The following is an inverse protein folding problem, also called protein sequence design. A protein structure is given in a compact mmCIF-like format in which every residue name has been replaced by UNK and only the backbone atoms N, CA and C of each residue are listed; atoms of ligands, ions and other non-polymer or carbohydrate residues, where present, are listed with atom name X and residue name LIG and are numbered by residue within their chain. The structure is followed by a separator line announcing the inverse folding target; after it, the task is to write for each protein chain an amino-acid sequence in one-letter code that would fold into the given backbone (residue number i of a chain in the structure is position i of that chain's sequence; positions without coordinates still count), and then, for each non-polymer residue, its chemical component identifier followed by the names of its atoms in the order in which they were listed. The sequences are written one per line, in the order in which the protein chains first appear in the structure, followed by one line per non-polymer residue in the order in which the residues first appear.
data_IF_485546198908
#
_entry.id   IF_485546198908
#
_cell.length_a   1.000
_cell.length_b   1.000
_cell.length_c   1.000
_cell.angle_alpha   90.00
_cell.angle_beta   90.00
_cell.angle_gamma   90.00
#
_symmetry.space_group_name_H-M   'P 1'
#
loop_
_entity.id
_entity.type
_entity.pdbx_description
1 polymer ?
#
# COMPACT_ATOMS: atom_id res chain seq x y z
N UNK A 1 15.92 -11.97 -16.84
CA UNK A 1 15.12 -12.94 -16.49
C UNK A 1 13.92 -11.56 -16.20
N UNK A 2 12.93 -12.89 -16.44
CA UNK A 2 11.61 -12.23 -16.50
C UNK A 2 11.63 -11.44 -14.91
N UNK A 3 11.01 -10.33 -14.55
CA UNK A 3 10.33 -9.65 -13.57
C UNK A 3 9.44 -9.80 -12.62
N UNK A 4 9.06 -11.31 -12.84
CA UNK A 4 8.16 -12.45 -11.88
C UNK A 4 9.42 -13.63 -11.69
N UNK A 5 10.45 -13.99 -12.34
CA UNK A 5 11.19 -15.47 -12.53
C UNK A 5 11.51 -15.56 -10.59
N UNK A 6 11.18 -14.63 -9.86
CA UNK A 6 11.11 -14.97 -8.22
C UNK A 6 10.24 -15.24 -7.46
N UNK A 7 9.32 -15.14 -8.07
CA UNK A 7 7.64 -15.19 -7.75
C UNK A 7 7.67 -16.38 -7.67
N UNK A 8 8.13 -17.56 -8.15
CA UNK A 8 8.26 -18.85 -8.07
C UNK A 8 8.48 -19.18 -7.04
N UNK A 9 9.52 -18.67 -6.57
CA UNK A 9 9.99 -19.06 -4.77
C UNK A 9 9.64 -18.09 -3.69
N UNK A 10 8.72 -16.95 -4.03
CA UNK A 10 7.98 -16.55 -2.94
C UNK A 10 7.09 -16.96 -2.04
N UNK A 11 7.04 -16.75 -1.04
CA UNK A 11 6.57 -17.10 0.66
C UNK A 11 5.02 -17.58 0.12
N UNK A 12 4.32 -16.82 -0.72
CA UNK A 12 2.94 -16.56 -1.33
C UNK A 12 2.89 -18.13 -2.46
N UNK A 13 3.87 -18.37 -3.53
CA UNK A 13 3.61 -19.65 -4.05
C UNK A 13 3.99 -20.54 -3.77
N UNK A 14 4.90 -20.51 -2.49
CA UNK A 14 5.31 -21.93 -1.44
C UNK A 14 4.53 -22.41 -0.52
N UNK A 15 3.76 -21.06 -0.05
CA UNK A 15 2.29 -21.14 1.17
C UNK A 15 1.32 -21.44 1.13
N UNK A 16 1.08 -20.57 -0.28
CA UNK A 16 -0.40 -20.15 -0.52
C UNK A 16 -0.66 -21.20 -0.66
N UNK A 17 -2.36 -21.21 -0.71
CA UNK A 17 -3.06 -22.34 -1.11
C UNK A 17 -3.32 -22.68 -2.53
N UNK A 18 -3.17 -21.85 -3.42
CA UNK A 18 -2.76 -22.21 -4.88
C UNK A 18 -1.68 -22.83 -5.01
N UNK A 19 -0.85 -22.64 -4.57
CA UNK A 19 0.65 -23.36 -4.77
C UNK A 19 1.21 -22.71 -5.94
N UNK A 20 1.23 -21.35 -6.30
CA UNK A 20 1.87 -20.51 -7.23
C UNK A 20 0.47 -20.62 -8.76
N UNK A 21 -0.37 -21.72 -8.76
CA UNK A 21 -1.45 -22.11 -9.62
C UNK A 21 -2.34 -20.57 -9.89
N UNK A 22 -2.36 -20.38 -11.22
CA UNK A 22 -3.58 -19.13 -11.35
C UNK A 22 -4.70 -19.17 -12.10
N UNK A 23 -5.74 -18.50 -10.58
CA UNK A 23 -6.92 -18.91 -10.82
C UNK A 23 -8.09 -17.97 -12.06
N UNK A 24 -8.92 -17.79 -11.99
CA UNK A 24 -9.50 -17.27 -12.77
C UNK A 24 -9.42 -16.08 -12.73
N UNK A 25 -9.67 -14.20 -13.61
CA UNK A 25 -9.67 -13.43 -13.74
C UNK A 25 -10.85 -12.70 -13.68
N UNK A 26 -10.87 -11.89 -12.67
CA UNK A 26 -11.89 -11.26 -12.30
C UNK A 26 -11.93 -10.02 -12.78
N UNK A 27 -12.60 -8.91 -13.04
CA UNK A 27 -12.61 -7.73 -13.31
C UNK A 27 -13.86 -6.55 -12.26
N UNK A 28 -13.04 -5.90 -11.57
CA UNK A 28 -13.82 -5.17 -10.57
C UNK A 28 -13.28 -3.47 -11.14
N UNK A 29 -14.77 -3.39 -11.79
CA UNK A 29 -15.22 -2.12 -12.40
C UNK A 29 -15.60 -1.43 -11.39
N UNK A 30 -15.77 -0.14 -11.97
CA UNK A 30 -16.45 1.13 -10.96
C UNK A 30 -18.07 0.84 -10.74
N UNK A 31 -18.52 0.25 -11.63
CA UNK A 31 -19.92 -0.16 -12.09
C UNK A 31 -20.06 -1.38 -11.33
N UNK A 32 -19.20 -2.18 -11.25
CA UNK A 32 -18.99 -3.31 -9.79
C UNK A 32 -18.59 -2.73 -8.19
N UNK A 33 -17.94 -1.87 -8.24
CA UNK A 33 -17.47 -1.12 -7.10
C UNK A 33 -19.07 -0.37 -6.46
N UNK A 34 -19.82 -0.03 -7.39
CA UNK A 34 -21.19 0.94 -7.07
C UNK A 34 -20.31 2.18 -6.35
N UNK A 35 -20.52 2.01 -4.68
CA UNK A 35 -19.93 3.18 -3.93
C UNK A 35 -18.66 3.00 -3.47
N UNK A 36 -17.53 3.92 -3.23
CA UNK A 36 -16.23 3.93 -2.74
C UNK A 36 -16.25 3.83 -1.61
N UNK A 37 -15.20 3.18 -0.74
CA UNK A 37 -15.40 3.40 1.05
C UNK A 37 -14.70 4.82 1.24
N UNK A 38 -14.66 5.35 2.90
CA UNK A 38 -13.57 5.99 3.22
C UNK A 38 -13.31 5.71 4.35
N UNK A 39 -14.24 4.25 4.69
CA UNK A 39 -13.78 3.66 5.94
C UNK A 39 -13.70 2.01 5.53
N UNK A 40 -12.74 1.06 6.04
CA UNK A 40 -12.38 -0.23 6.06
C UNK A 40 -12.15 -0.75 7.62
N UNK A 41 -13.45 -1.60 7.80
CA UNK A 41 -13.81 -2.31 8.35
C UNK A 41 -15.22 -3.60 7.87
N UNK A 42 -15.74 -4.26 8.87
CA UNK A 42 -16.21 -5.37 8.95
C UNK A 42 -17.86 -5.04 8.28
N UNK A 43 -17.67 -3.85 8.31
CA UNK A 43 -19.76 -3.46 8.37
C UNK A 43 -19.74 -2.71 6.23
N UNK A 44 -18.64 -2.36 6.06
CA UNK A 44 -19.29 -2.47 4.34
C UNK A 44 -19.90 -3.69 3.48
N UNK A 45 -20.45 -4.13 2.63
CA UNK A 45 -20.99 -4.75 1.69
C UNK A 45 -20.15 -5.37 0.81
N UNK A 46 -19.96 -6.51 1.00
CA UNK A 46 -18.55 -7.29 0.04
C UNK A 46 -19.07 -7.05 -1.31
N UNK A 47 -18.48 -6.36 -2.26
CA UNK A 47 -18.73 -6.44 -3.90
C UNK A 47 -18.12 -7.30 -4.46
N UNK A 48 -17.81 -8.48 -4.39
CA UNK A 48 -17.17 -9.80 -4.96
C UNK A 48 -16.72 -10.72 -3.94
N UNK A 49 -16.86 -11.69 -4.58
CA UNK A 49 -15.97 -12.94 -4.03
C UNK A 49 -15.14 -13.92 -4.39
N UNK A 50 -13.94 -14.05 -4.34
CA UNK A 50 -12.70 -14.81 -5.06
C UNK A 50 -12.03 -15.82 -4.21
N UNK A 51 -11.63 -16.88 -5.20
CA UNK A 51 -11.09 -17.88 -5.18
C UNK A 51 -9.40 -17.73 -4.84
N UNK A 52 -9.12 -18.33 -3.51
CA UNK A 52 -7.35 -18.07 -3.47
C UNK A 52 -6.14 -18.62 -5.18
N UNK A 53 -5.53 -17.47 -5.38
CA UNK A 53 -5.04 -18.05 -6.77
C UNK A 53 -5.69 -16.83 -7.76
N UNK A 54 -7.06 -16.49 -7.86
CA UNK A 54 -7.45 -15.72 -8.69
C UNK A 54 -6.52 -14.17 -8.86
N UNK A 55 -7.00 -13.71 -9.82
CA UNK A 55 -6.36 -11.91 -10.57
C UNK A 55 -7.69 -11.64 -10.68
N UNK A 56 -7.60 -10.33 -10.12
CA UNK A 56 -8.21 -9.51 -9.87
C UNK A 56 -7.69 -7.81 -11.02
N UNK A 57 -8.52 -7.42 -11.98
CA UNK A 57 -8.32 -6.11 -12.50
C UNK A 57 -9.31 -4.89 -11.84
N UNK A 58 -8.47 -4.35 -11.16
CA UNK A 58 -9.63 -3.21 -10.30
C UNK A 58 -9.27 -1.77 -11.53
N UNK A 59 -10.59 -1.18 -11.41
CA UNK A 59 -10.47 0.04 -11.79
C UNK A 59 -10.56 1.04 -10.25
N UNK A 60 -9.34 1.73 -10.09
CA UNK A 60 -8.96 2.45 -8.76
C UNK A 60 -9.39 4.29 -9.51
N UNK A 61 -9.52 4.74 -8.17
CA UNK A 61 -10.07 6.23 -8.62
C UNK A 61 -8.67 7.09 -7.99
N UNK A 62 -8.47 7.76 -8.26
CA UNK A 62 -7.44 8.84 -7.42
C UNK A 62 -7.83 9.03 -6.18
N UNK A 63 -7.14 9.32 -5.01
CA UNK A 63 -7.16 9.96 -4.11
C UNK A 63 -8.33 11.16 -3.47
N UNK A 64 -8.53 12.11 -4.85
CA UNK A 64 -9.36 12.76 -4.50
C UNK A 64 -11.00 12.36 -5.02
N UNK A 65 -11.01 11.51 -6.15
CA UNK A 65 -12.33 10.66 -6.68
C UNK A 65 -12.61 11.40 -7.78
N UNK A 66 -11.16 11.87 -8.37
CA UNK A 66 -11.66 12.57 -9.43
C UNK A 66 -12.78 14.29 -9.45
N UNK A 67 -12.33 14.98 -7.85
CA UNK A 67 -12.77 16.10 -8.02
C UNK A 67 -11.75 17.18 -8.40
N UNK A 68 -10.59 17.03 -8.23
CA UNK A 68 -9.30 18.08 -8.44
C UNK A 68 -9.33 17.97 -10.21
N UNK A 69 -9.67 18.48 -11.07
CA UNK A 69 -9.75 18.82 -12.31
C UNK A 69 -8.57 19.86 -13.02
N UNK A 70 -8.42 20.61 -12.87
CA UNK A 70 -7.60 21.61 -13.47
C UNK A 70 -6.92 22.23 -11.70
N UNK A 71 -5.58 22.63 -12.89
CA UNK A 71 -4.66 23.88 -11.73
C UNK A 71 -5.01 25.18 -11.58
N UNK A 72 -6.54 25.62 -11.70
CA UNK A 72 -7.04 26.70 -10.65
C UNK A 72 -8.28 25.94 -9.34
N UNK A 73 -8.15 24.88 -9.28
CA UNK A 73 -9.03 24.41 -8.57
C UNK A 73 -8.11 24.17 -7.47
N UNK A 74 -9.08 24.84 -6.32
CA UNK A 74 -8.47 24.77 -4.28
C UNK A 74 -8.87 23.61 -3.91
N UNK A 75 -8.25 23.05 -3.76
CA UNK A 75 -7.98 21.69 -2.93
C UNK A 75 -9.23 21.77 -1.08
N UNK A 76 -9.05 22.91 -0.64
CA UNK A 76 -9.71 23.32 0.34
C UNK A 76 -11.65 23.58 0.15
N UNK A 77 -11.59 23.22 -1.37
CA UNK A 77 -13.39 23.93 -1.50
C UNK A 77 -13.48 22.85 -2.17
N UNK A 78 -12.76 21.83 -2.89
CA UNK A 78 -13.15 20.55 -3.45
C UNK A 78 -13.12 18.76 -2.34
N UNK A 79 -12.40 19.30 -1.52
CA UNK A 79 -11.77 18.02 -1.20
C UNK A 79 -11.93 18.13 0.36
N UNK A 80 -12.54 17.52 1.30
CA UNK A 80 -12.88 17.39 3.16
C UNK A 80 -11.96 16.34 3.75
N UNK A 81 -10.66 16.73 3.82
CA UNK A 81 -10.23 15.90 5.03
C UNK A 81 -11.16 15.53 5.99
N UNK A 82 -10.42 14.31 6.54
CA UNK A 82 -9.64 13.02 6.07
C UNK A 82 -10.37 12.16 4.75
N UNK A 83 -11.60 12.34 4.02
CA UNK A 83 -12.39 11.94 3.11
C UNK A 83 -11.34 11.73 1.48
N UNK A 84 -10.25 11.00 1.94
CA UNK A 84 -9.55 11.11 0.74
C UNK A 84 -9.74 9.93 0.27
N UNK A 85 -8.40 8.73 -0.78
CA UNK A 85 -8.39 7.64 -1.10
C UNK A 85 -9.89 6.86 -0.75
N UNK A 86 -10.62 6.79 -2.03
CA UNK A 86 -11.81 5.69 -2.34
C UNK A 86 -11.26 4.30 -2.08
N UNK A 87 -11.62 3.93 -1.44
CA UNK A 87 -11.59 2.16 -1.53
C UNK A 87 -12.17 1.27 -2.53
N UNK A 88 -11.84 0.62 -3.16
CA UNK A 88 -12.20 -0.53 -3.67
C UNK A 88 -12.15 -1.66 -3.04
N UNK A 89 -13.34 -2.46 -2.80
CA UNK A 89 -13.30 -3.87 -2.31
C UNK A 89 -15.01 -3.01 -1.13
N UNK A 90 -15.04 -3.71 -0.32
CA UNK A 90 -14.20 -4.98 0.26
C UNK A 90 -14.89 -6.47 -0.45
N UNK A 91 -13.37 -6.77 -0.86
CA UNK A 91 -13.21 -7.89 -1.59
C UNK A 91 -12.86 -9.57 -0.83
N UNK A 92 -14.12 -10.42 -0.58
CA UNK A 92 -13.90 -11.63 0.09
C UNK A 92 -13.42 -12.89 -0.19
N UNK A 93 -12.14 -13.59 0.04
CA UNK A 93 -10.98 -14.62 -0.41
C UNK A 93 -11.71 -15.52 0.76
N UNK A 94 -12.46 -16.54 -0.18
CA UNK A 94 -13.14 -17.75 0.02
C UNK A 94 -11.84 -18.76 1.13
N UNK A 95 -12.32 -19.20 2.10
CA UNK A 95 -11.22 -19.74 3.08
C UNK A 95 -10.64 -19.31 3.61
N UNK A 96 -10.35 -17.92 3.68
CA UNK A 96 -9.46 -16.83 4.37
C UNK A 96 -10.14 -16.84 6.31
N UNK A 97 -9.63 -17.10 6.91
CA UNK A 97 -9.70 -16.95 8.62
C UNK A 97 -9.37 -16.01 9.63
N UNK A 98 -9.83 -15.40 10.32
CA UNK A 98 -8.51 -14.55 11.33
C UNK A 98 -7.44 -15.72 11.70
N UNK A 99 -6.12 -15.17 12.24
CA UNK A 99 -5.09 -16.04 12.19
C UNK A 99 -4.23 -16.40 10.60
N UNK A 100 -4.74 -16.69 9.76
CA UNK A 100 -4.13 -16.68 7.98
C UNK A 100 -3.26 -15.17 8.00
N UNK A 101 -2.71 -15.19 6.70
CA UNK A 101 -2.78 -14.14 5.77
C UNK A 101 -2.51 -13.87 5.03
N UNK A 102 -3.19 -13.23 4.31
CA UNK A 102 -3.53 -12.45 2.76
C UNK A 102 -2.37 -12.37 2.32
N UNK A 103 -2.31 -13.19 0.88
CA UNK A 103 -1.01 -12.33 -0.24
C UNK A 103 -1.53 -11.80 -1.13
N UNK A 104 -1.14 -10.71 -1.36
CA UNK A 104 -1.19 -9.91 -2.72
C UNK A 104 -0.31 -9.30 -3.40
N UNK A 105 -0.20 -10.24 -4.60
CA UNK A 105 0.84 -10.01 -5.67
C UNK A 105 0.45 -9.16 -6.43
N UNK A 106 1.41 -7.79 -6.70
CA UNK A 106 0.74 -7.14 -7.49
C UNK A 106 1.32 -7.16 -9.25
N UNK A 107 0.94 -7.38 -10.03
CA UNK A 107 1.66 -8.12 -11.44
C UNK A 107 1.29 -6.58 -12.09
N UNK A 108 0.88 -5.83 -12.45
CA UNK A 108 0.88 -4.63 -13.35
C UNK A 108 -0.12 -3.41 -12.88
N UNK A 109 0.24 -2.07 -13.33
CA UNK A 109 -0.19 -1.15 -13.14
C UNK A 109 -0.53 0.05 -14.29
N UNK A 110 -1.68 0.55 -15.04
CA UNK A 110 -1.20 0.94 -15.61
C UNK A 110 -2.09 2.09 -15.91
N UNK A 111 -1.99 3.71 -15.82
CA UNK A 111 -2.95 4.68 -15.93
C UNK A 111 -4.01 5.06 -16.71
N UNK A 112 -4.71 4.82 -16.23
CA UNK A 112 -6.29 5.39 -16.39
C UNK A 112 -6.88 6.80 -16.66
N UNK A 113 -8.28 6.82 -17.72
CA UNK A 113 -8.60 8.27 -17.87
C UNK A 113 -7.57 9.16 -19.06
N UNK A 114 -8.09 10.10 -19.41
CA UNK A 114 -7.87 11.38 -20.15
C UNK A 114 -6.68 12.19 -19.76
N UNK A 115 -5.67 12.69 -20.40
CA UNK A 115 -4.56 13.11 -20.24
C UNK A 115 -5.22 14.96 -19.32
N UNK A 116 -4.53 15.42 -18.92
CA UNK A 116 -4.21 15.14 -17.98
C UNK A 116 -4.03 14.19 -16.45
N UNK A 117 -3.76 13.65 -16.50
CA UNK A 117 -4.35 12.38 -15.56
C UNK A 117 -4.15 12.18 -14.21
N UNK A 118 -2.13 12.49 -14.22
CA UNK A 118 -1.71 12.71 -12.71
C UNK A 118 -2.38 14.31 -12.24
N UNK A 119 -2.27 13.94 -10.87
CA UNK A 119 -2.54 14.92 -9.88
C UNK A 119 -1.51 15.02 -8.72
N UNK A 120 -0.83 16.40 -8.45
CA UNK A 120 -0.17 16.33 -7.11
C UNK A 120 -0.78 17.77 -6.36
N UNK A 121 -0.65 17.99 -5.40
CA UNK A 121 -1.28 19.24 -4.52
C UNK A 121 -0.79 19.34 -3.26
N UNK A 122 -0.74 20.77 -2.53
CA UNK A 122 -0.63 21.00 -1.63
C UNK A 122 -1.81 21.92 -1.20
N UNK A 123 -2.09 20.90 -0.12
CA UNK A 123 -3.91 20.66 0.49
C UNK A 123 -3.20 21.41 2.12
N UNK A 124 -3.97 22.68 2.32
CA UNK A 124 -4.01 23.31 3.33
C UNK A 124 -3.79 22.35 4.39
N UNK A 125 -3.08 22.59 5.71
CA UNK A 125 -2.67 22.20 7.05
C UNK A 125 -2.50 20.51 6.71
N UNK A 126 -2.20 20.09 5.98
CA UNK A 126 -1.83 18.48 5.15
C UNK A 126 -0.26 18.78 4.77
N UNK A 127 0.75 17.56 5.10
CA UNK A 127 1.86 17.73 4.67
C UNK A 127 2.91 17.67 5.91
N UNK A 128 4.22 17.48 5.74
CA UNK A 128 5.25 17.39 6.83
C UNK A 128 5.66 18.61 6.91
N UNK A 129 6.11 19.39 5.39
CA UNK A 129 6.62 20.67 6.36
C UNK A 129 6.08 21.97 6.78
N UNK A 130 4.66 21.40 7.19
CA UNK A 130 3.82 22.74 7.35
C UNK A 130 2.62 22.30 9.04
N UNK A 131 2.38 23.41 9.39
CA UNK A 131 1.14 22.74 10.49
C UNK A 131 -0.11 21.84 10.22
N UNK A 132 -0.22 21.29 10.99
CA UNK A 132 -1.62 20.51 10.59
C UNK A 132 -2.68 20.43 11.63
N UNK A 133 -3.60 19.50 11.36
CA UNK A 133 -4.24 19.39 12.68
C UNK A 133 -3.67 18.59 13.75
N UNK A 134 -2.99 17.64 13.32
CA UNK A 134 -1.62 16.91 14.31
C UNK A 134 -1.10 17.67 15.31
N UNK A 135 -0.22 18.20 14.59
CA UNK A 135 0.71 18.81 14.66
C UNK A 135 0.74 19.99 14.70
N UNK A 136 -0.52 20.77 15.28
CA UNK A 136 -0.88 21.79 15.40
C UNK A 136 -0.14 23.02 15.90
N UNK A 137 0.00 24.32 15.06
CA UNK A 137 0.54 25.64 14.94
C UNK A 137 -0.60 26.75 14.85
N UNK A 138 0.33 27.96 14.87
CA UNK A 138 -0.08 28.96 15.10
C UNK A 138 -0.58 29.78 13.88
N UNK A 139 0.72 28.73 12.55
CA UNK A 139 1.04 29.50 11.33
C UNK A 139 0.11 29.85 10.39
N UNK A 140 0.20 30.80 9.39
CA UNK A 140 -0.65 30.37 8.32
C UNK A 140 -0.51 29.39 7.16
N UNK A 141 -1.32 28.25 6.64
CA UNK A 141 -1.23 27.10 5.97
C UNK A 141 -0.12 27.78 4.53
N UNK A 142 0.47 26.48 4.39
CA UNK A 142 1.17 26.97 2.98
C UNK A 142 0.33 27.43 1.68
N UNK A 143 0.94 27.86 0.81
CA UNK A 143 -0.34 28.31 -0.28
C UNK A 143 -0.69 27.00 -0.95
N UNK A 144 -2.17 27.22 -1.52
CA UNK A 144 -2.93 26.03 -2.16
C UNK A 144 -2.62 26.21 -3.77
N UNK A 145 -1.98 24.70 -3.66
CA UNK A 145 -1.58 24.73 -5.48
C UNK A 145 -1.44 23.34 -5.67
N UNK A 146 -1.88 23.12 -7.32
CA UNK A 146 -2.74 21.64 -7.58
C UNK A 146 -1.66 21.91 -9.18
N UNK A 147 -1.08 20.59 -9.02
CA UNK A 147 -0.32 19.97 -10.79
C UNK A 147 -1.03 19.20 -11.18
N UNK A 148 -1.27 19.38 -12.70
CA UNK A 148 -2.16 18.31 -13.30
C UNK A 148 -0.89 18.04 -14.19
N UNK A 149 -0.51 16.69 -13.89
CA UNK A 149 0.63 15.74 -14.77
C UNK A 149 0.32 14.90 -15.74
N UNK A 150 0.72 14.82 -16.96
CA UNK A 150 0.92 14.15 -17.84
C UNK A 150 1.58 12.54 -17.50
N UNK A 151 0.70 11.88 -17.26
CA UNK A 151 1.67 10.32 -17.10
C UNK A 151 1.10 9.39 -18.20
N UNK A 152 2.05 8.75 -18.62
CA UNK A 152 2.26 7.84 -19.20
C UNK A 152 2.78 6.45 -18.90
N UNK A 153 2.88 5.36 -19.22
CA UNK A 153 3.11 3.69 -18.58
C UNK A 153 4.66 3.87 -18.76
N UNK A 154 5.40 4.99 -19.22
CA UNK A 154 6.43 5.18 -18.79
C UNK A 154 7.45 5.91 -18.19
N UNK A 155 6.87 7.60 -18.03
CA UNK A 155 7.36 8.61 -17.78
C UNK A 155 6.26 9.50 -17.17
N UNK A 156 6.31 10.38 -15.84
CA UNK A 156 5.72 10.86 -15.18
C UNK A 156 6.33 12.52 -15.78
N UNK A 157 5.68 13.01 -16.90
CA UNK A 157 6.16 14.22 -17.20
C UNK A 157 5.89 15.99 -16.15
N UNK A 158 6.94 15.69 -15.18
CA UNK A 158 6.42 16.68 -13.78
C UNK A 158 6.60 18.26 -14.39
N UNK A 159 7.46 18.31 -15.67
CA UNK A 159 7.70 19.94 -16.41
C UNK A 159 8.38 19.40 -17.66
N UNK A 160 8.54 20.27 -17.86
CA UNK A 160 9.17 20.89 -19.81
C UNK A 160 10.53 19.87 -19.55
N UNK A 161 11.60 20.29 -18.74
CA UNK A 161 12.77 19.88 -17.90
C UNK A 161 12.69 18.83 -16.66
N UNK A 162 12.12 18.29 -16.32
CA UNK A 162 11.78 16.95 -15.68
C UNK A 162 10.88 15.92 -15.93
N UNK A 163 11.44 15.26 -16.31
CA UNK A 163 10.39 13.49 -16.21
C UNK A 163 11.18 12.75 -15.34
N UNK A 164 9.99 12.01 -14.73
CA UNK A 164 10.17 11.28 -13.45
C UNK A 164 10.07 9.85 -14.24
N UNK A 165 10.44 8.73 -13.80
CA UNK A 165 10.17 7.47 -14.31
C UNK A 165 8.60 7.47 -13.83
N UNK A 166 7.88 6.47 -14.43
CA UNK A 166 6.59 5.72 -13.94
C UNK A 166 7.04 4.84 -13.66
N UNK A 167 6.99 4.75 -12.27
CA UNK A 167 7.35 3.74 -10.92
C UNK A 167 6.21 3.66 -10.22
N UNK A 168 4.85 2.69 -10.56
CA UNK A 168 3.73 2.78 -9.78
C UNK A 168 3.81 2.00 -8.85
N UNK A 169 2.96 2.39 -7.74
CA UNK A 169 2.81 1.65 -6.46
C UNK A 169 0.99 2.21 -6.02
N UNK A 170 0.54 1.32 -5.04
CA UNK A 170 -0.60 1.56 -4.32
C UNK A 170 0.26 1.72 -2.84
N UNK A 171 -0.96 2.72 -2.69
CA UNK A 171 -0.87 3.94 -1.45
C UNK A 171 -1.39 3.10 -0.13
N UNK A 172 -3.26 2.87 -0.71
CA UNK A 172 -3.84 1.76 0.13
C UNK A 172 -4.36 0.22 -0.25
N UNK A 173 -3.36 -0.06 0.87
CA UNK A 173 -3.80 -2.21 0.74
C UNK A 173 -3.67 -2.32 1.90
N UNK A 174 -5.28 -3.05 2.06
CA UNK A 174 -5.25 -3.11 3.57
C UNK A 174 -6.62 -4.86 3.53
N UNK A 175 -6.41 -5.39 5.15
CA UNK A 175 -7.50 -6.34 5.13
C UNK A 175 -8.52 -5.47 6.38
N UNK A 176 -9.89 -5.57 6.59
CA UNK A 176 -10.51 -5.25 7.67
C UNK A 176 -10.09 -5.57 8.86
N UNK A 177 -9.98 -4.60 9.69
CA UNK A 177 -10.11 -4.90 11.23
C UNK A 177 -10.79 -5.83 11.79
N UNK A 178 -11.07 -6.43 12.78
CA UNK A 178 -12.04 -7.69 13.37
C UNK A 178 -13.00 -6.61 13.63
N UNK A 179 -13.37 -5.86 14.31
CA UNK A 179 -14.12 -4.60 14.89
C UNK A 179 -14.13 -3.23 14.27
N UNK A 180 -13.19 -2.47 14.38
CA UNK A 180 -13.07 -1.58 14.21
C UNK A 180 -12.89 -1.36 12.54
N UNK A 181 -13.60 -0.03 11.97
CA UNK A 181 -13.98 0.93 10.82
C UNK A 181 -12.46 1.92 11.10
N UNK A 182 -11.33 1.58 10.27
CA UNK A 182 -10.28 3.05 10.43
C UNK A 182 -10.79 3.28 8.80
N UNK A 183 -10.14 5.25 8.96
CA UNK A 183 -10.56 5.77 8.06
C UNK A 183 -9.59 5.62 7.19
N UNK A 184 -9.41 5.40 5.57
CA UNK A 184 -9.04 5.29 4.31
C UNK A 184 -6.90 5.83 4.13
N UNK A 185 -7.41 7.55 5.08
CA UNK A 185 -6.54 8.10 5.18
C UNK A 185 -5.23 7.62 6.18
N UNK A 186 -5.61 6.44 6.70
CA UNK A 186 -4.95 5.87 8.18
C UNK A 186 -4.10 4.23 8.27
N UNK A 187 -2.67 4.65 8.25
CA UNK A 187 -2.37 3.02 8.18
C UNK A 187 -2.20 2.54 9.48
N UNK A 188 -2.51 1.41 9.67
CA UNK A 188 -2.36 0.58 10.88
C UNK A 188 -1.59 -0.65 10.46
N UNK A 189 -1.97 -2.00 11.85
CA UNK A 189 -1.11 -3.27 12.04
C UNK A 189 -2.23 -3.99 11.12
N UNK A 190 -3.23 -3.10 10.21
CA UNK A 190 -4.54 -4.14 8.87
C UNK A 190 -3.82 -3.35 7.72
N UNK A 191 -2.79 -3.22 7.29
CA UNK A 191 -2.27 -1.95 6.28
C UNK A 191 -2.87 -0.54 6.42
N UNK A 192 -3.59 -0.52 5.25
CA UNK A 192 -4.08 0.95 5.11
C UNK A 192 -3.28 1.96 4.23
N UNK A 193 -3.51 3.08 4.78
CA UNK A 193 -2.37 4.20 3.85
C UNK A 193 -1.16 4.45 3.92
N UNK A 194 -0.46 2.95 3.29
CA UNK A 194 0.87 3.21 4.12
C UNK A 194 2.07 3.91 3.27
N UNK A 195 1.73 4.17 1.71
CA UNK A 195 2.58 5.13 1.28
C UNK A 195 4.02 4.94 1.01
N UNK A 196 3.44 3.09 0.84
CA UNK A 196 4.98 2.98 0.47
C UNK A 196 5.48 2.71 -0.75
N UNK A 197 6.38 2.95 -1.43
CA UNK A 197 7.08 3.34 -2.57
C UNK A 197 6.98 1.67 -3.29
N UNK A 198 7.93 0.70 -2.41
CA UNK A 198 8.10 -0.60 -2.95
C UNK A 198 6.73 -1.43 -2.83
N UNK A 199 5.68 -0.90 -2.67
CA UNK A 199 3.91 -1.75 -2.99
C UNK A 199 3.54 -1.48 -4.32
N UNK A 200 4.56 -2.06 -5.46
CA UNK A 200 4.31 -1.90 -6.83
C UNK A 200 4.47 -2.97 -7.65
N UNK A 201 4.35 -3.15 -8.99
CA UNK A 201 4.35 -4.63 -9.90
C UNK A 201 5.23 -5.32 -9.75
N UNK A 202 5.86 -6.16 -9.17
CA UNK A 202 6.46 -7.39 -9.15
C UNK A 202 7.00 -7.47 -7.88
N UNK A 203 6.06 -7.46 -6.54
CA UNK A 203 5.92 -7.56 -5.57
C UNK A 203 4.89 -8.30 -4.66
N UNK A 204 5.06 -8.77 -3.39
CA UNK A 204 4.17 -9.49 -2.66
C UNK A 204 3.99 -8.19 -1.49
N UNK A 205 2.34 -8.24 -0.85
CA UNK A 205 2.32 -7.71 0.06
C UNK A 205 1.61 -9.01 0.67
N UNK A 206 1.85 -9.04 2.49
CA UNK A 206 1.24 -9.71 2.93
C UNK A 206 0.49 -9.26 4.25
N UNK A 207 -1.06 -9.77 4.47
CA UNK A 207 -1.75 -8.88 5.18
C UNK A 207 -2.44 -9.45 6.28
N UNK A 208 -2.36 -9.25 7.70
CA UNK A 208 -2.92 -10.27 8.26
C UNK A 208 -4.30 -10.58 7.75
N UNK A 209 -5.01 -11.38 8.45
CA UNK A 209 -6.52 -11.46 7.96
C UNK A 209 -7.10 -11.71 10.07
N UNK A 210 -7.94 -10.75 10.37
CA UNK A 210 -9.00 -10.89 11.72
C UNK A 210 -9.67 -10.84 11.13
N UNK A 211 -10.53 -11.22 10.17
CA UNK A 211 -12.11 -11.75 9.95
C UNK A 211 -12.22 -12.41 9.01
N UNK A 212 -13.29 -13.13 8.71
CA UNK A 212 -13.87 -13.94 7.84
C UNK A 212 -13.79 -13.70 6.19
N UNK A 213 -13.01 -14.13 5.65
CA UNK A 213 -12.92 -13.72 4.14
C UNK A 213 -12.00 -12.66 4.05
N UNK A 214 -11.23 -11.92 4.58
CA UNK A 214 -10.50 -11.37 5.00
C UNK A 214 -10.63 -9.45 4.97
N UNK A 215 -11.53 -9.59 3.88
CA UNK A 215 -12.14 -8.50 3.44
C UNK A 215 -10.98 -7.68 2.81
N UNK A 216 -10.60 -7.93 1.53
CA UNK A 216 -9.53 -6.54 0.55
C UNK A 216 -9.91 -5.34 0.49
N UNK A 217 -9.22 -4.16 0.64
CA UNK A 217 -9.76 -3.05 0.51
C UNK A 217 -7.70 -2.78 -0.59
N UNK A 218 -8.26 -1.95 -1.48
CA UNK A 218 -7.31 -1.44 -2.45
C UNK A 218 -7.22 0.30 -3.33
N UNK A 219 -6.45 0.99 -3.51
CA UNK A 219 -7.20 2.22 -3.81
C UNK A 219 -5.80 2.95 -3.81
N UNK A 220 -6.05 4.33 -4.20
CA UNK A 220 -5.49 5.85 -4.51
C UNK A 220 -3.87 4.78 -4.59
N UNK A 221 -3.47 4.80 -5.99
CA UNK A 221 -2.61 4.73 -7.28
C UNK A 221 -1.86 5.90 -7.18
N UNK A 222 -0.35 5.67 -6.85
CA UNK A 222 0.58 6.83 -7.75
C UNK A 222 1.30 6.39 -8.73
N UNK A 223 1.83 7.01 -9.54
CA UNK A 223 2.33 7.21 -10.37
C UNK A 223 4.00 7.13 -10.19
N UNK A 224 4.39 8.01 -9.13
CA UNK A 224 5.32 8.11 -8.17
C UNK A 224 5.44 8.60 -6.93
N UNK A 225 6.32 8.36 -6.21
CA UNK A 225 6.18 9.08 -4.51
C UNK A 225 7.74 9.37 -4.29
N UNK A 226 8.29 9.59 -3.66
CA UNK A 226 9.10 10.04 -3.05
C UNK A 226 9.48 9.63 -1.49
N UNK A 227 10.45 8.93 -0.88
CA UNK A 227 10.43 8.51 0.19
C UNK A 227 10.07 9.66 1.27
N UNK A 228 9.14 9.23 2.13
CA UNK A 228 8.43 10.10 3.15
C UNK A 228 7.04 11.07 2.45
N UNK A 229 6.53 11.45 1.33
CA UNK A 229 5.73 12.14 0.80
C UNK A 229 5.78 13.67 1.13
N UNK A 230 6.89 13.81 1.61
CA UNK A 230 7.33 15.31 2.42
C UNK A 230 5.72 16.10 1.87
N UNK A 231 5.23 16.81 0.66
CA UNK A 231 4.01 17.80 0.54
C UNK A 231 2.82 17.16 0.80
N UNK A 232 2.70 15.69 1.31
CA UNK A 232 1.33 15.06 1.42
C UNK A 232 0.74 14.87 0.73
N UNK A 233 0.98 14.59 -0.92
CA UNK A 233 0.42 14.16 -1.77
C UNK A 233 1.56 13.08 -3.19
N UNK A 234 1.32 12.16 -3.25
CA UNK A 234 2.38 11.75 -4.68
C UNK A 234 1.63 12.21 -5.56
N UNK A 235 1.92 11.87 -7.03
CA UNK A 235 1.25 11.56 -8.13
C UNK A 235 0.19 10.88 -8.29
N UNK A 236 -0.82 11.36 -7.92
CA UNK A 236 -2.22 10.80 -7.91
C UNK A 236 -2.58 10.50 -9.28
N UNK A 237 -3.19 9.60 -9.49
CA UNK A 237 -4.11 8.90 -10.56
C UNK A 237 -4.96 7.81 -10.32
N UNK A 238 -6.03 7.99 -11.37
CA UNK A 238 -6.64 6.49 -11.54
C UNK A 238 -6.07 5.28 -11.88
N UNK A 239 -5.75 4.43 -11.95
CA UNK A 239 -5.36 3.02 -12.81
C UNK A 239 -6.07 2.24 -13.18
N UNK A 240 -5.70 0.59 -14.08
CA UNK A 240 -6.39 0.03 -14.00
C UNK A 240 -5.05 -1.12 -13.06
N UNK A 241 -5.33 -1.64 -11.51
CA UNK A 241 -4.11 -2.20 -11.35
C UNK A 241 -4.75 -3.45 -11.23
N UNK A 242 -3.67 -4.75 -11.87
CA UNK A 242 -4.10 -5.91 -11.91
C UNK A 242 -3.31 -6.78 -10.42
N UNK A 243 -4.04 -7.57 -9.49
CA UNK A 243 -3.60 -8.20 -8.47
C UNK A 243 -3.64 -9.73 -8.87
N UNK A 244 -3.34 -10.63 -8.26
CA UNK A 244 -3.58 -12.02 -7.73
C UNK A 244 -3.03 -12.04 -6.25
N UNK A 245 -3.89 -13.04 -5.66
CA UNK A 245 -4.42 -12.61 -4.51
C UNK A 245 -4.31 -14.00 -3.97
N UNK A 246 -3.87 -14.88 -2.55
CA UNK A 246 -3.84 -16.24 -2.05
C UNK A 246 -3.90 -16.07 -0.78
N UNK A 247 -4.07 -17.06 -0.14
CA UNK A 247 -4.13 -17.42 1.72
C UNK A 247 -3.09 -18.29 2.03
N UNK A 248 -2.30 -17.42 3.17
CA UNK A 248 -1.37 -18.41 3.62
C UNK A 248 -1.61 -19.06 4.87
N UNK A 249 -2.39 -20.30 5.01
CA UNK A 249 -2.75 -21.08 6.13
C UNK A 249 -2.13 -20.65 7.36
N UNK A 250 -2.83 -20.56 8.84
CA UNK A 250 -1.93 -20.33 9.77
C UNK A 250 -0.62 -19.53 9.91
N UNK A 251 -0.59 -18.53 9.50
CA UNK A 251 0.63 -18.18 9.40
C UNK A 251 0.04 -16.45 10.44
N UNK A 252 -0.18 -16.38 11.95
CA UNK A 252 -0.51 -15.25 12.33
C UNK A 252 0.66 -14.29 12.27
N UNK A 253 0.75 -13.25 11.28
CA UNK A 253 1.86 -11.78 11.73
C UNK A 253 0.56 -10.77 12.32
N UNK A 254 1.07 -9.79 12.87
CA UNK A 254 1.07 -8.72 14.03
C UNK A 254 0.69 -7.08 12.78
N UNK A 255 1.91 -7.47 12.20
CA UNK A 255 1.85 -5.81 10.80
C UNK A 255 2.26 -7.03 9.59
N UNK A 256 1.78 -5.83 8.38
CA UNK A 256 1.78 -5.84 6.86
C UNK A 256 3.70 -6.34 7.14
N UNK A 257 3.77 -7.17 5.65
CA UNK A 257 4.92 -7.94 5.29
C UNK A 257 4.76 -7.39 3.72
N UNK A 258 5.95 -7.09 3.82
CA UNK A 258 6.40 -7.50 1.80
C UNK A 258 7.42 -8.04 1.46
N UNK A 259 7.53 -8.61 0.16
CA UNK A 259 8.41 -9.19 -0.65
C UNK A 259 9.19 -8.84 -1.63
N UNK A 260 9.99 -8.67 -1.94
CA UNK A 260 10.29 -8.67 -2.86
C UNK A 260 11.36 -9.68 -3.85
N UNK A 261 12.21 -9.70 -5.63
CA UNK A 261 13.03 -10.45 -5.56
C UNK A 261 13.98 -10.30 -4.75
N UNK A 262 14.91 -9.28 -4.09
CA UNK A 262 15.72 -8.66 -3.31
C UNK A 262 15.52 -9.09 -1.66
N UNK A 263 14.45 -8.68 -1.27
CA UNK A 263 14.46 -8.56 0.19
C UNK A 263 12.87 -8.91 0.72
N UNK A 264 13.10 -9.48 2.52
CA UNK A 264 12.04 -9.29 2.86
C UNK A 264 11.99 -8.02 3.94
N UNK A 265 10.28 -7.19 4.18
CA UNK A 265 10.30 -6.40 4.72
C UNK A 265 9.31 -6.22 5.60
N UNK A 266 8.99 -5.86 6.73
CA UNK A 266 8.19 -6.02 7.73
C UNK A 266 7.89 -4.27 7.77
N UNK A 267 6.54 -4.13 7.88
CA UNK A 267 5.83 -2.78 7.98
C UNK A 267 5.32 -2.16 9.12
N UNK A 268 5.58 -1.06 9.64
CA UNK A 268 5.04 -0.68 10.92
C UNK A 268 4.76 0.60 10.81
N UNK A 269 3.42 0.91 11.58
CA UNK A 269 2.47 2.30 11.37
C UNK A 269 2.52 3.08 12.61
N UNK A 270 2.55 4.15 13.19
CA UNK A 270 2.33 4.43 14.28
C UNK A 270 3.15 6.42 13.94
N UNK A 271 2.75 7.16 15.41
CA UNK A 271 3.66 7.97 15.60
C UNK A 271 3.90 7.99 17.00
N UNK A 272 4.92 8.31 17.15
CA UNK A 272 5.97 8.99 16.34
C UNK A 272 6.84 8.42 15.67
N UNK A 273 7.98 8.93 14.80
CA UNK A 273 8.40 8.41 13.86
C UNK A 273 9.02 7.24 14.17
N UNK A 274 10.13 7.02 15.37
CA UNK A 274 11.16 6.48 15.75
C UNK A 274 10.27 5.08 16.66
N UNK A 275 8.97 4.95 16.75
CA UNK A 275 7.69 4.23 16.73
C UNK A 275 7.14 3.62 15.80
N UNK A 276 7.18 3.82 14.82
CA UNK A 276 7.03 3.06 13.72
C UNK A 276 8.26 2.48 13.25
N UNK A 277 9.18 2.87 13.17
CA UNK A 277 10.75 2.33 13.13
C UNK A 277 10.94 1.04 13.96
N UNK A 278 10.65 0.91 15.32
CA UNK A 278 10.74 0.34 16.22
C UNK A 278 10.27 -1.03 16.15
N UNK A 279 8.82 -0.62 15.72
CA UNK A 279 7.42 -1.79 15.00
C UNK A 279 8.23 -2.36 14.11
N UNK A 280 8.73 -1.78 13.07
CA UNK A 280 9.11 -2.50 11.92
C UNK A 280 10.20 -2.97 12.15
N UNK A 281 11.54 -2.98 12.41
CA UNK A 281 12.58 -3.59 12.84
C UNK A 281 12.14 -5.02 14.13
N UNK A 282 11.49 -4.49 14.94
CA UNK A 282 11.12 -5.95 16.35
C UNK A 282 10.35 -6.71 14.99
N UNK A 283 9.36 -6.22 14.42
CA UNK A 283 8.21 -7.63 13.23
C UNK A 283 9.69 -8.32 12.25
N UNK A 284 10.46 -7.73 11.71
CA UNK A 284 11.29 -8.52 10.26
C UNK A 284 12.36 -9.42 11.54
N UNK A 285 12.73 -8.70 12.91
CA UNK A 285 14.05 -9.48 13.90
C UNK A 285 12.45 -11.24 13.92
N UNK A 286 11.74 -10.51 14.90
CA UNK A 286 10.46 -11.94 14.60
C UNK A 286 10.37 -12.86 13.37
N UNK A 287 10.20 -12.09 12.20
CA UNK A 287 9.82 -12.79 11.51
C UNK A 287 11.56 -14.16 11.19
N UNK A 288 12.47 -13.20 11.19
CA UNK A 288 13.66 -13.55 10.78
C UNK A 288 14.05 -14.94 11.64
N UNK A 289 13.43 -14.72 12.88
CA UNK A 289 13.89 -15.77 14.29
C UNK A 289 12.75 -17.36 13.84
N UNK A 290 11.20 -16.79 13.46
CA UNK A 290 10.63 -17.57 13.12
C UNK A 290 10.61 -18.10 12.05
N UNK A 291 10.34 -17.88 10.70
CA UNK A 291 10.67 -18.62 9.64
C UNK A 291 12.07 -18.87 9.02
N UNK A 292 13.24 -18.02 9.30
CA UNK A 292 14.36 -18.34 8.93
C UNK A 292 15.37 -18.62 9.63
N UNK A 293 15.28 -19.27 11.11
CA UNK A 293 15.92 -19.92 11.93
C UNK A 293 16.94 -18.90 12.79
N UNK A 294 17.25 -17.67 12.77
CA UNK A 294 17.92 -17.00 13.60
C UNK A 294 17.66 -17.23 14.89
N UNK A 295 18.52 -16.98 16.03
CA UNK A 295 18.68 -16.47 17.20
C UNK A 295 18.29 -14.96 16.97
N UNK A 296 17.29 -14.47 17.66
CA UNK A 296 16.49 -13.00 18.22
C UNK A 296 17.45 -12.29 18.47
N UNK A 297 18.59 -12.43 19.17
CA UNK A 297 19.78 -11.46 19.65
C UNK A 297 21.05 -11.28 18.52
N UNK A 298 21.17 -12.50 17.99
CA UNK A 298 22.21 -12.41 16.72
C UNK A 298 21.22 -11.13 15.64
N UNK A 299 20.07 -12.28 15.30
CA UNK A 299 19.68 -10.78 14.37
C UNK A 299 19.29 -9.49 14.78
N UNK A 300 19.08 -9.09 15.71
CA UNK A 300 18.76 -7.96 16.22
C UNK A 300 20.37 -7.22 16.19
N UNK A 301 21.24 -7.88 16.82
CA UNK A 301 23.05 -7.18 16.52
C UNK A 301 23.14 -7.14 14.62
N UNK A 302 22.89 -8.34 13.78
CA UNK A 302 22.87 -8.13 12.70
C UNK A 302 22.31 -6.99 11.80
N UNK A 303 20.78 -6.70 11.75
CA UNK A 303 20.22 -5.72 11.43
C UNK A 303 20.72 -4.88 11.49
N UNK A 304 21.20 -4.24 12.83
CA UNK A 304 22.61 -3.05 13.12
C UNK A 304 23.21 -2.61 12.28
N UNK A 305 23.69 -4.08 11.22
CA UNK A 305 24.96 -3.42 10.44
C UNK A 305 23.99 -3.53 8.86
N UNK A 306 23.43 -4.78 8.40
CA UNK A 306 22.90 -4.40 7.25
C UNK A 306 21.33 -4.12 6.55
N UNK A 307 20.32 -3.79 8.25
CA UNK A 307 19.26 -3.65 7.89
C UNK A 307 19.01 -2.68 7.08
N UNK A 308 17.49 -2.23 6.56
CA UNK A 308 17.32 -1.29 5.45
C UNK A 308 16.07 -0.79 5.86
N UNK A 309 16.00 0.44 5.46
CA UNK A 309 14.41 1.56 6.55
C UNK A 309 14.16 2.11 4.77
N UNK A 310 12.98 2.16 4.93
CA UNK A 310 12.08 2.66 4.13
C UNK A 310 11.37 3.66 4.35
N UNK A 311 11.07 4.83 4.00
CA UNK A 311 10.24 5.76 4.81
C UNK A 311 9.18 5.90 3.73
N UNK A 312 7.82 5.34 4.47
CA UNK A 312 6.53 5.34 3.28
C UNK A 312 6.12 7.01 3.52
N UNK A 313 4.88 7.44 3.88
CA UNK A 313 4.73 8.26 4.61
C UNK A 313 5.08 8.96 5.72
N UNK A 314 5.21 9.86 6.04
CA UNK A 314 5.31 10.96 7.44
C UNK A 314 4.25 11.77 7.47
N UNK A 315 3.08 11.98 6.74
CA UNK A 315 2.12 12.78 6.74
C UNK A 315 1.15 12.89 6.99
N UNK A 316 0.72 11.35 6.82
CA UNK A 316 -0.86 10.84 6.94
C UNK A 316 -1.20 10.68 9.17
N UNK A 317 -1.94 10.57 9.79
CA UNK A 317 -2.51 10.57 10.86
C UNK A 317 -1.77 9.50 11.53
N UNK A 318 -0.90 8.20 10.95
CA UNK A 318 -0.27 7.48 11.36
C UNK A 318 1.15 7.55 10.11
N UNK A 319 2.33 7.74 10.71
CA UNK A 319 3.64 7.64 9.64
C UNK A 319 3.91 6.35 9.75
N UNK A 320 4.75 5.56 8.20
CA UNK A 320 4.85 4.57 7.93
C UNK A 320 6.36 4.10 7.78
N UNK A 321 6.68 3.13 8.14
CA UNK A 321 8.17 2.92 7.91
C UNK A 321 8.15 0.98 7.61
N UNK A 322 9.16 0.68 6.55
CA UNK A 322 9.17 -0.49 6.31
C UNK A 322 10.47 -0.79 6.59
N UNK A 323 11.08 -1.72 7.65
CA UNK A 323 12.59 -2.76 7.81
C UNK A 323 12.14 -3.55 7.25
N UNK A 324 13.96 -3.60 6.29
CA UNK A 324 14.44 -4.75 5.24
C UNK A 324 15.33 -5.57 5.78
N UNK A 325 15.35 -6.70 4.66
CA UNK A 325 17.12 -7.47 5.08
C UNK A 325 17.26 -7.92 3.59
N UNK A 326 18.38 -7.80 2.89
CA UNK A 326 18.30 -8.42 1.63
C UNK A 326 18.25 -10.07 1.36
N UNK A 327 17.21 -11.18 0.98
CA UNK A 327 17.36 -12.35 0.87
C UNK A 327 18.57 -13.38 0.45
N UNK A 328 19.66 -12.62 0.31
CA UNK A 328 20.91 -12.84 0.03
C UNK A 328 21.59 -13.51 1.35
N UNK A 329 21.64 -12.77 2.83
CA UNK A 329 21.61 -12.93 3.74
C UNK A 329 20.22 -13.82 4.59
N UNK A 330 19.39 -14.61 3.67
CA UNK A 330 18.32 -15.62 4.76
C UNK A 330 18.69 -16.89 3.86
N UNK A 331 18.63 -17.40 5.26
CA UNK A 331 19.17 -19.30 4.35
C UNK A 331 18.11 -20.05 3.50
N UNK A 332 18.78 -19.98 2.40
CA UNK A 332 18.19 -21.14 1.45
C UNK A 332 17.09 -21.69 1.51
N UNK A 333 16.11 -21.73 1.07
CA UNK A 333 14.92 -22.66 1.26
C UNK A 333 13.69 -22.33 2.43
N UNK A 334 14.01 -21.32 3.34
CA UNK A 334 13.05 -20.97 4.24
C UNK A 334 11.66 -20.60 3.63
#
# INVERSE_FOLDING_TARGET
MSINAWISQSIMNRRGEARGKVGETHQLTEERQAEFHFTIGPYSQPVMTVNPGDRIVVETRDAFSGRIKTEADKPSEKIRMPFANPQNGPIMIAGAEPGDALAVHIEAMAPRGEQPRGTCALIPEFGALTGTYYTATLNQPLPEIVRKILVDEKTVHWSDKVKLPYKPHIGTLSCSPEIDSISSLTPDNHGGNMDLPDMGPGTVTYLPVRVPGARLFIGDAHACQGDGEVCGVAVEHASLTTIRVDVVKKWTIEWPRLETDEQIMAIGSARPLEDATRIAYRELIRWMAADYGFDQLDAYMMLSQCGKVRLGNFVDPKYTVGAGVLKKYLPAGA
#
